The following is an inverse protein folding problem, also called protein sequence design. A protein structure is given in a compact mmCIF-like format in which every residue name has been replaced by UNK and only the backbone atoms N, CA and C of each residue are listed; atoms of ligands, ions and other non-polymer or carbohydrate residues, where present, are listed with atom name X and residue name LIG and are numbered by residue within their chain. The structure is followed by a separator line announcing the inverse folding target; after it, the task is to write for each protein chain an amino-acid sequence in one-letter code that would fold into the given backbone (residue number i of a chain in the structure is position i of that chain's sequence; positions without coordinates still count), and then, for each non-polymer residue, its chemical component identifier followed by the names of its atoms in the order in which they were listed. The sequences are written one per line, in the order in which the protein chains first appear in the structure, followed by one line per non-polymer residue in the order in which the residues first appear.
data_IF_685482128462
#
_entry.id   IF_685482128462
#
_cell.length_a   1.000
_cell.length_b   1.000
_cell.length_c   1.000
_cell.angle_alpha   90.00
_cell.angle_beta   90.00
_cell.angle_gamma   90.00
#
_symmetry.space_group_name_H-M   'P 1'
#
loop_
_entity.id
_entity.type
_entity.pdbx_description
1 polymer ?
#
# COMPACT_ATOMS: atom_id res chain seq x y z
N UNK A 1 -7.58 -8.86 12.00
CA UNK A 1 -7.36 -8.78 10.59
C UNK A 1 -6.85 -9.98 10.14
N UNK A 2 -6.83 -10.08 8.66
CA UNK A 2 -6.42 -11.36 8.46
C UNK A 2 -4.71 -11.58 8.05
N UNK A 3 -4.07 -12.06 7.99
CA UNK A 3 -3.08 -12.64 7.36
C UNK A 3 -2.92 -12.99 5.92
N UNK A 4 -2.32 -12.31 5.21
CA UNK A 4 -1.68 -12.66 3.98
C UNK A 4 0.00 -13.46 3.41
N UNK A 5 -0.64 -14.25 2.81
CA UNK A 5 0.94 -14.29 2.00
C UNK A 5 1.16 -13.69 0.64
N UNK A 6 1.90 -12.98 0.30
CA UNK A 6 2.46 -12.43 -0.95
C UNK A 6 3.22 -12.66 -1.49
N UNK A 7 3.07 -13.81 -2.58
CA UNK A 7 4.26 -13.80 -3.70
C UNK A 7 4.65 -12.75 -4.89
N UNK A 8 6.38 -12.36 -4.37
CA UNK A 8 6.35 -10.98 -5.16
C UNK A 8 7.81 -11.56 -6.44
N UNK A 9 7.75 -10.87 -7.10
CA UNK A 9 9.05 -11.24 -8.56
C UNK A 9 9.12 -9.44 -8.63
N UNK A 10 10.50 -9.40 -7.86
CA UNK A 10 10.67 -8.06 -7.61
C UNK A 10 10.25 -7.27 -6.98
N UNK A 11 9.31 -6.30 -7.61
CA UNK A 11 8.32 -5.18 -7.14
C UNK A 11 6.76 -5.45 -7.51
N UNK A 12 6.57 -6.53 -8.41
CA UNK A 12 5.39 -6.46 -8.94
C UNK A 12 4.77 -8.25 -8.33
N UNK A 13 3.69 -8.23 -7.87
CA UNK A 13 2.95 -8.80 -7.31
C UNK A 13 2.46 -9.91 -8.08
N UNK A 14 2.44 -11.12 -7.72
CA UNK A 14 2.26 -12.14 -8.08
C UNK A 14 0.97 -13.19 -8.09
N UNK A 15 1.10 -13.65 -6.63
CA UNK A 15 -0.24 -13.62 -5.82
C UNK A 15 -0.52 -13.09 -4.98
N UNK A 16 -1.59 -13.36 -4.16
CA UNK A 16 -2.03 -12.94 -2.72
C UNK A 16 -3.02 -13.91 -2.37
N UNK A 17 -2.49 -14.50 -1.05
CA UNK A 17 -3.99 -15.58 -1.00
C UNK A 17 -3.47 -15.56 1.19
N UNK A 18 -4.44 -16.19 1.13
CA UNK A 18 -5.07 -16.14 3.18
C UNK A 18 -3.61 -16.96 3.53
N UNK A 19 -3.05 -16.25 4.69
CA UNK A 19 -2.18 -17.23 5.54
C UNK A 19 -2.74 -18.56 6.40
N UNK A 20 -2.74 -19.38 5.66
CA UNK A 20 -3.51 -20.57 6.42
C UNK A 20 -3.28 -20.58 8.27
N UNK A 21 -1.92 -20.05 8.33
CA UNK A 21 -1.16 -20.23 10.35
C UNK A 21 -2.38 -18.90 10.48
N UNK A 22 -2.34 -18.32 10.13
CA UNK A 22 -3.35 -17.20 10.98
C UNK A 22 -4.25 -17.08 11.81
N UNK A 23 -4.98 -17.34 13.04
CA UNK A 23 -5.37 -17.95 13.84
C UNK A 23 -6.82 -17.34 13.82
N UNK A 24 -7.30 -16.49 13.16
CA UNK A 24 -8.30 -15.89 13.34
C UNK A 24 -8.76 -16.34 11.65
N UNK A 25 -7.91 -16.08 10.81
CA UNK A 25 -8.99 -16.41 8.88
C UNK A 25 -8.88 -17.75 8.42
N UNK A 26 -7.48 -18.39 9.18
CA UNK A 26 -7.18 -20.29 8.77
C UNK A 26 -7.22 -20.13 7.07
N UNK A 27 -6.64 -19.18 6.43
CA UNK A 27 -6.33 -18.83 5.26
C UNK A 27 -7.71 -18.54 4.43
N UNK A 28 -8.56 -17.98 4.92
CA UNK A 28 -9.87 -16.92 4.59
C UNK A 28 -9.61 -15.90 4.26
N UNK A 29 -9.89 -15.19 3.20
CA UNK A 29 -9.83 -14.24 2.85
C UNK A 29 -10.91 -13.41 2.00
N UNK A 30 -11.40 -12.15 1.96
CA UNK A 30 -12.09 -11.71 1.24
C UNK A 30 -11.73 -10.93 0.36
N UNK A 31 -12.48 -10.68 -1.03
CA UNK A 31 -11.81 -10.08 -2.21
C UNK A 31 -11.17 -8.77 -1.77
N UNK A 32 -11.23 -8.25 -1.02
CA UNK A 32 -10.76 -7.04 -0.43
C UNK A 32 -9.29 -6.75 -0.50
N UNK A 33 -8.56 -8.45 0.30
CA UNK A 33 -7.51 -8.77 -0.08
C UNK A 33 -7.00 -9.09 -1.62
N UNK A 34 -7.36 -9.07 -2.47
CA UNK A 34 -7.27 -9.17 -3.74
C UNK A 34 -7.27 -7.50 -4.27
N UNK A 35 -7.39 -6.97 -3.95
CA UNK A 35 -7.09 -5.50 -4.18
C UNK A 35 -6.36 -5.12 -4.07
N UNK A 36 -5.51 -5.56 -2.80
CA UNK A 36 -4.41 -5.27 -2.44
C UNK A 36 -3.34 -4.46 -3.57
N UNK A 37 -3.53 -5.39 -4.78
CA UNK A 37 -2.41 -5.28 -6.26
C UNK A 37 -2.94 -3.92 -7.01
N UNK A 38 -3.94 -3.92 -7.04
CA UNK A 38 -4.48 -3.06 -7.49
C UNK A 38 -4.54 -1.50 -6.92
N UNK A 39 -4.19 -1.28 -5.27
CA UNK A 39 -4.27 -0.41 -4.80
C UNK A 39 -2.67 -0.66 -5.22
N UNK A 40 -1.43 -0.98 -5.29
CA UNK A 40 -0.13 -0.72 -4.40
C UNK A 40 0.53 -0.51 -6.67
N UNK A 41 -0.28 -0.98 -7.22
CA UNK A 41 0.16 -0.17 -8.94
C UNK A 41 -0.40 0.97 -9.33
N UNK A 42 -1.91 1.19 -8.22
CA UNK A 42 -2.33 2.46 -8.71
C UNK A 42 -1.34 3.73 -9.21
N UNK A 43 -1.73 4.28 -10.44
CA UNK A 43 -0.99 5.36 -10.89
C UNK A 43 -0.99 6.63 -10.10
N UNK A 44 -2.13 6.75 -9.53
CA UNK A 44 -2.37 8.04 -8.27
C UNK A 44 -1.81 7.81 -7.05
N UNK A 45 -0.96 6.76 -6.94
CA UNK A 45 -0.76 6.62 -5.29
C UNK A 45 0.37 7.82 -5.46
N UNK A 46 0.33 8.74 -4.38
CA UNK A 46 1.26 9.30 -3.97
C UNK A 46 2.45 8.47 -3.42
N UNK A 47 3.70 8.91 -4.04
CA UNK A 47 5.10 8.06 -3.76
C UNK A 47 5.77 9.27 -3.07
N UNK A 48 5.32 10.76 -3.31
CA UNK A 48 6.47 11.45 -2.30
C UNK A 48 5.59 12.19 -1.30
N UNK A 49 5.92 12.89 -0.27
CA UNK A 49 5.44 14.12 0.64
C UNK A 49 5.14 15.30 -0.37
N UNK A 50 3.99 15.62 -0.19
CA UNK A 50 2.61 17.01 -0.94
C UNK A 50 2.11 18.25 0.10
N UNK A 51 2.87 19.73 0.04
CA UNK A 51 2.12 20.60 0.59
C UNK A 51 1.08 21.14 -0.16
N UNK A 52 0.58 21.68 0.43
CA UNK A 52 -0.50 22.94 0.19
C UNK A 52 0.07 24.22 0.38
N UNK A 53 0.16 24.84 -0.82
CA UNK A 53 0.42 26.21 -1.23
C UNK A 53 -0.74 27.15 -1.43
N UNK A 54 -0.36 28.37 -1.89
CA UNK A 54 -1.39 28.93 -2.49
C UNK A 54 -2.09 28.61 -3.87
N UNK A 55 -1.13 28.22 -4.49
CA UNK A 55 -1.01 27.61 -6.09
C UNK A 55 -1.36 26.22 -6.53
N UNK A 56 -1.56 25.63 -5.37
CA UNK A 56 -1.98 24.31 -5.56
C UNK A 56 -1.43 23.14 -4.36
N UNK A 57 -1.05 22.18 -5.04
CA UNK A 57 -0.19 21.22 -4.24
C UNK A 57 0.65 20.94 -4.83
N UNK A 58 2.13 20.94 -3.95
CA UNK A 58 3.60 20.64 -4.33
C UNK A 58 4.07 19.89 -3.89
N UNK A 59 5.15 18.63 -4.79
CA UNK A 59 5.83 17.65 -3.73
C UNK A 59 6.91 18.26 -3.19
N UNK A 60 7.45 18.39 -2.20
CA UNK A 60 8.44 18.40 -1.26
C UNK A 60 9.25 16.96 -0.79
N UNK A 61 10.10 17.12 0.03
CA UNK A 61 11.27 15.85 0.28
C UNK A 61 10.59 15.57 1.39
N UNK A 62 10.88 14.30 2.23
CA UNK A 62 11.13 13.92 3.25
C UNK A 62 11.38 14.61 4.07
N UNK A 63 12.71 15.18 4.12
CA UNK A 63 13.07 16.14 5.73
C UNK A 63 12.30 17.35 5.70
N UNK A 64 12.04 18.59 4.35
CA UNK A 64 11.45 18.98 4.45
C UNK A 64 9.56 19.21 4.92
N UNK A 65 9.24 17.87 4.72
CA UNK A 65 7.99 17.79 5.27
C UNK A 65 7.76 17.15 6.73
N UNK A 66 9.14 16.43 7.35
CA UNK A 66 8.95 16.01 8.62
C UNK A 66 9.30 17.43 9.44
N UNK A 67 9.74 18.62 9.26
CA UNK A 67 10.82 19.95 9.53
C UNK A 67 9.11 21.02 10.11
N UNK A 68 8.29 20.51 9.05
CA UNK A 68 7.02 21.66 8.78
C UNK A 68 5.53 20.84 10.07
N UNK A 69 6.03 20.36 10.83
CA UNK A 69 4.82 19.30 11.87
C UNK A 69 5.10 20.08 13.16
#
# INVERSE_FOLDING_TARGET
MCGLVITTQNEQIQTIVGDEKDPLSHGHICPKALAYKDLHEDSDRLKFPVKKTNSGWEQISWENALDEV
#
